data_IF_962991175574
#
_entry.id   IF_962991175574
#
_cell.length_a   1.000
_cell.length_b   1.000
_cell.length_c   1.000
_cell.angle_alpha   90.00
_cell.angle_beta   90.00
_cell.angle_gamma   90.00
#
_symmetry.space_group_name_H-M   'P 1'
#
loop_
_entity.id
_entity.type
_entity.pdbx_description
1 polymer ?
#
# COMPACT_ATOMS: atom_id res chain seq x y z
N UNK A 1 -14.44 -0.27 -16.20
CA UNK A 1 -13.30 0.11 -15.16
C UNK A 1 -13.44 1.03 -14.86
N UNK A 2 -13.99 1.47 -13.23
CA UNK A 2 -13.90 2.94 -12.78
C UNK A 2 -12.56 3.63 -12.88
N UNK A 3 -12.57 5.16 -13.54
CA UNK A 3 -11.39 5.10 -13.94
C UNK A 3 -11.34 6.23 -12.53
N UNK A 4 -11.73 6.48 -11.95
CA UNK A 4 -11.41 7.40 -10.73
C UNK A 4 -10.85 6.66 -9.65
N UNK A 5 -10.91 5.74 -9.67
CA UNK A 5 -10.45 4.46 -8.40
C UNK A 5 -8.95 4.52 -8.06
N UNK A 6 -8.21 5.11 -7.27
CA UNK A 6 -6.94 4.56 -6.56
C UNK A 6 -6.91 4.11 -5.09
N UNK A 7 -6.02 3.20 -5.56
CA UNK A 7 -5.39 2.61 -3.77
C UNK A 7 -3.92 3.06 -3.66
N UNK A 8 -3.75 3.63 -2.36
CA UNK A 8 -2.71 4.11 -1.65
C UNK A 8 -2.09 3.07 -0.73
N UNK A 9 -1.15 2.55 -1.29
CA UNK A 9 -0.41 1.69 0.17
C UNK A 9 0.56 2.10 0.88
N UNK A 10 0.50 1.79 2.02
CA UNK A 10 1.69 2.11 3.25
C UNK A 10 1.94 1.41 4.34
N UNK A 11 3.29 1.51 4.23
CA UNK A 11 3.78 0.26 5.51
C UNK A 11 3.89 0.78 7.09
N UNK A 12 3.53 0.35 8.02
CA UNK A 12 3.99 1.08 9.59
C UNK A 12 5.52 0.73 9.68
N UNK A 13 6.25 2.11 9.78
CA UNK A 13 7.78 1.90 9.74
C UNK A 13 7.78 2.47 11.40
N UNK A 14 8.79 2.06 11.97
CA UNK A 14 9.30 2.70 13.33
C UNK A 14 10.18 4.01 12.90
N UNK A 15 9.44 4.72 13.57
CA UNK A 15 10.19 6.60 13.95
C UNK A 15 10.15 6.82 14.92
N UNK A 16 11.58 7.34 15.51
CA UNK A 16 11.90 8.01 16.97
C UNK A 16 11.32 7.84 18.40
N UNK A 17 11.14 6.10 18.24
CA UNK A 17 10.15 5.69 19.25
C UNK A 17 8.46 5.71 19.26
N UNK A 18 8.25 6.31 17.92
CA UNK A 18 6.32 5.78 17.46
C UNK A 18 6.52 4.94 16.19
N UNK A 19 5.70 4.99 15.66
CA UNK A 19 5.21 4.85 14.15
C UNK A 19 4.58 5.72 13.52
N UNK A 20 5.14 5.61 12.31
CA UNK A 20 4.90 6.51 11.10
C UNK A 20 4.33 5.52 9.64
N UNK A 21 3.08 6.40 8.82
CA UNK A 21 3.35 5.14 7.65
C UNK A 21 4.49 5.81 6.43
N UNK A 22 4.89 4.44 6.38
CA UNK A 22 5.95 5.02 4.83
C UNK A 22 5.49 4.76 3.77
N UNK A 23 4.60 5.91 2.67
CA UNK A 23 3.52 5.07 1.94
C UNK A 23 4.82 4.96 0.57
N UNK A 24 3.83 3.73 -0.30
CA UNK A 24 4.70 2.60 -0.89
C UNK A 24 4.29 2.90 -2.44
N UNK A 25 3.28 3.31 -2.65
CA UNK A 25 3.18 3.25 -3.92
C UNK A 25 1.28 3.93 -4.12
N UNK A 26 1.32 4.48 -5.34
CA UNK A 26 -0.39 5.02 -5.66
C UNK A 26 -0.98 3.83 -6.69
N UNK A 27 -2.01 3.28 -6.88
CA UNK A 27 -2.19 2.45 -7.87
C UNK A 27 -3.22 3.02 -8.19
N UNK A 28 -3.50 3.21 -9.47
CA UNK A 28 -4.54 3.85 -10.85
C UNK A 28 -5.69 2.56 -11.13
N UNK A 29 -6.72 2.37 -11.65
CA UNK A 29 -7.66 1.30 -11.89
C UNK A 29 -6.74 0.10 -13.03
N UNK A 30 -6.12 1.01 -13.67
CA UNK A 30 -5.58 0.01 -14.40
C UNK A 30 -4.35 -0.97 -14.20
N UNK A 31 -3.80 -0.82 -13.01
CA UNK A 31 -2.77 -1.21 -12.26
C UNK A 31 -3.17 -2.10 -11.11
N UNK A 32 -4.72 -1.91 -10.67
CA UNK A 32 -5.59 -2.31 -9.39
C UNK A 32 -5.84 -3.88 -9.51
N UNK A 33 -6.22 -4.09 -11.18
CA UNK A 33 -6.75 -5.36 -11.38
C UNK A 33 -5.90 -7.09 -10.58
N UNK A 34 -4.29 -6.88 -10.87
CA UNK A 34 -3.64 -7.82 -10.24
C UNK A 34 -3.44 -7.78 -9.05
N UNK A 35 -3.32 -6.38 -8.40
CA UNK A 35 -3.40 -6.31 -6.76
C UNK A 35 -4.76 -6.62 -6.04
N UNK A 36 -6.10 -6.52 -6.98
CA UNK A 36 -7.43 -7.32 -5.91
C UNK A 36 -7.21 -8.75 -6.43
N UNK A 37 -6.57 -9.72 -7.03
CA UNK A 37 -6.70 -11.14 -7.08
C UNK A 37 -6.06 -11.64 -5.82
N UNK A 38 -4.71 -11.04 -5.45
CA UNK A 38 -4.40 -11.95 -4.27
C UNK A 38 -3.21 -10.72 -3.98
N UNK A 39 -4.33 -9.22 -2.78
CA UNK A 39 -3.53 -7.99 -2.21
C UNK A 39 -2.20 -8.69 -1.49
N UNK A 40 -1.90 -9.68 -0.44
CA UNK A 40 -1.52 -10.01 0.13
C UNK A 40 -0.32 -10.59 -0.31
N UNK A 41 0.21 -11.65 -1.13
CA UNK A 41 0.79 -11.97 -2.07
C UNK A 41 1.67 -11.08 -2.81
N UNK A 42 0.63 -10.16 -3.65
CA UNK A 42 0.68 -9.13 -4.60
C UNK A 42 2.04 -7.88 -3.61
N UNK A 43 1.79 -7.69 -2.46
CA UNK A 43 2.25 -6.78 -1.43
C UNK A 43 3.62 -7.96 -1.02
N UNK A 44 3.63 -9.01 -0.51
CA UNK A 44 4.46 -9.96 -0.10
C UNK A 44 5.66 -9.73 -1.16
N UNK A 45 5.50 -10.12 -2.58
CA UNK A 45 6.32 -10.17 -3.72
C UNK A 45 7.26 -8.60 -3.82
N UNK A 46 6.28 -7.71 -3.47
CA UNK A 46 6.77 -6.70 -3.95
C UNK A 46 7.85 -6.07 -2.40
N UNK A 47 7.37 -6.19 -1.34
CA UNK A 47 7.46 -5.51 -0.40
C UNK A 47 7.92 -6.27 1.15
N UNK A 48 7.17 -7.51 0.75
CA UNK A 48 7.98 -8.59 1.81
C UNK A 48 6.84 -8.42 2.88
N UNK A 49 7.58 -8.65 4.28
CA UNK A 49 6.74 -8.87 5.20
C UNK A 49 6.66 -7.48 6.07
N UNK A 50 5.46 -7.39 6.54
CA UNK A 50 5.06 -5.94 7.16
C UNK A 50 3.38 -5.83 8.21
N UNK A 51 3.36 -4.55 8.16
CA UNK A 51 1.68 -4.14 8.70
C UNK A 51 1.59 -3.19 7.77
N UNK A 52 0.41 -4.04 6.84
CA UNK A 52 0.48 -2.69 5.14
C UNK A 52 -0.82 -2.18 5.75
N UNK A 53 -1.50 -1.08 5.01
CA UNK A 53 -2.60 -0.28 5.31
C UNK A 53 -3.05 0.19 3.76
N UNK A 54 -4.07 -0.29 3.10
CA UNK A 54 -4.12 0.06 1.92
C UNK A 54 -5.84 0.96 2.02
N UNK A 55 -5.65 2.48 1.06
CA UNK A 55 -6.37 3.03 1.07
C UNK A 55 -7.33 3.11 -0.11
N UNK A 56 -8.10 2.84 -0.32
CA UNK A 56 -9.25 3.20 -1.28
C UNK A 56 -9.96 4.66 -1.64
N UNK A 57 -9.46 5.34 -2.66
CA UNK A 57 -10.44 6.59 -2.97
C UNK A 57 -11.32 6.43 -4.22
N UNK A 58 -11.94 7.50 -4.29
CA UNK A 58 -12.85 7.38 -5.62
C UNK A 58 -12.86 8.88 -5.90
N UNK A 59 -11.97 9.56 -7.22
CA UNK A 59 -11.45 10.67 -7.05
C UNK A 59 -10.72 11.22 -5.92
N UNK A 60 -10.96 12.40 -5.40
CA UNK A 60 -10.47 12.61 -3.86
C UNK A 60 -10.83 12.00 -2.82
N UNK A 61 -12.03 11.51 -2.60
CA UNK A 61 -12.64 11.08 -1.98
C UNK A 61 -12.48 9.44 -1.31
N UNK A 62 -11.95 9.69 -0.08
CA UNK A 62 -11.26 8.50 0.74
C UNK A 62 -13.09 7.31 1.05
N UNK A 63 -12.77 6.26 0.65
CA UNK A 63 -13.87 4.77 0.47
C UNK A 63 -13.97 4.08 1.68
N UNK A 64 -12.56 3.75 1.91
CA UNK A 64 -12.24 2.60 2.78
C UNK A 64 -10.79 2.29 2.97
N UNK A 65 -10.68 1.89 4.44
CA UNK A 65 -9.40 1.08 4.75
C UNK A 65 -9.62 -0.64 4.30
N UNK A 66 -8.53 -1.01 4.27
CA UNK A 66 -7.86 -2.53 4.05
C UNK A 66 -6.45 -2.34 5.16
N UNK A 67 -6.25 -3.35 5.86
CA UNK A 67 -5.04 -4.07 6.29
C UNK A 67 -4.44 -5.24 6.04
N UNK A 68 -3.38 -5.40 5.86
CA UNK A 68 -2.73 -6.90 5.17
C UNK A 68 -1.28 -7.05 6.45
N UNK A 69 -1.19 -8.02 6.49
CA UNK A 69 0.43 -8.48 6.95
C UNK A 69 0.45 -9.66 6.89
N UNK A 70 1.30 -9.74 5.51
CA UNK A 70 2.19 -10.56 4.87
C UNK A 70 3.26 -10.82 5.53
N UNK A 71 3.68 -12.33 5.97
CA UNK A 71 5.08 -12.73 6.80
C UNK A 71 6.24 -12.70 5.29
N UNK A 72 7.64 -12.87 6.00
CA UNK A 72 8.78 -12.88 5.48
C UNK A 72 9.49 -11.32 5.61
N UNK A 73 10.45 -11.25 5.18
CA UNK A 73 11.63 -10.00 5.24
C UNK A 73 11.19 -8.81 5.17
N UNK A 74 11.29 -7.61 5.71
CA UNK A 74 10.66 -6.36 5.53
C UNK A 74 11.94 -5.42 4.13
N UNK A 75 11.48 -6.23 2.83
CA UNK A 75 12.06 -5.35 1.95
C UNK A 75 11.27 -4.17 1.94
N UNK A 76 10.48 -3.77 2.06
CA UNK A 76 9.93 -1.93 1.93
C UNK A 76 10.82 -1.44 2.69
N UNK A 77 12.21 -1.93 3.75
CA UNK A 77 12.44 -0.87 4.05
C UNK A 77 13.34 0.08 3.18
N UNK A 78 13.86 -1.11 1.93
CA UNK A 78 14.94 -0.30 0.85
C UNK A 78 14.43 0.35 -0.21
N UNK A 79 12.70 0.07 -0.23
CA UNK A 79 11.54 0.88 -1.44
C UNK A 79 11.92 2.17 -1.19
N UNK A 80 11.77 2.94 -2.21
CA UNK A 80 11.36 4.76 -2.37
C UNK A 80 9.89 4.58 -1.36
N UNK A 81 10.14 5.98 -1.01
CA UNK A 81 8.91 6.35 -0.04
C UNK A 81 8.50 7.42 -1.16
N UNK A 82 7.27 7.30 -1.42
CA UNK A 82 6.43 8.02 -2.07
C UNK A 82 6.09 9.41 -1.56
N UNK A 83 6.34 10.13 -2.60
CA UNK A 83 6.55 11.41 -2.03
C UNK A 83 5.14 11.90 -2.75
N UNK A 84 4.23 12.34 -2.03
CA UNK A 84 2.98 13.02 -2.56
C UNK A 84 3.18 14.16 -3.10
N UNK A 85 2.96 14.85 -4.05
CA UNK A 85 3.01 16.29 -4.71
C UNK A 85 1.83 17.37 -4.01
#
# INVERSE_FOLDING_TARGET
>A
MWPELTATIGVQAPWQGTIRFKWLVRLGSSQMGEFLEDPAGWIAARYGGGKFKMNLHHGMHFVNTKNFRPDGDPIWRNAPELVED
#
